data_IF_512260376907
#
_entry.id   IF_512260376907
#
_cell.length_a   1.000
_cell.length_b   1.000
_cell.length_c   1.000
_cell.angle_alpha   90.00
_cell.angle_beta   90.00
_cell.angle_gamma   90.00
#
_symmetry.space_group_name_H-M   'P 1'
#
loop_
_entity.id
_entity.type
_entity.pdbx_description
1 polymer ?
#
# COMPACT_ATOMS: atom_id res chain seq x y z
N UNK A 1 63.50 -12.66 -34.38
CA UNK A 1 63.34 -14.19 -34.20
C UNK A 1 62.06 -14.14 -32.44
N UNK A 2 61.07 -13.90 -32.88
CA UNK A 2 59.94 -14.56 -31.98
C UNK A 2 58.54 -14.54 -33.15
N UNK A 3 58.65 -15.39 -32.32
CA UNK A 3 57.19 -16.39 -33.48
C UNK A 3 55.59 -16.15 -33.47
N UNK A 4 54.76 -15.59 -34.14
CA UNK A 4 53.52 -14.73 -34.15
C UNK A 4 52.53 -16.08 -34.01
N UNK A 5 51.40 -15.92 -32.94
CA UNK A 5 50.68 -16.79 -32.62
C UNK A 5 49.42 -16.35 -33.35
N UNK A 6 48.93 -17.70 -33.90
CA UNK A 6 47.67 -17.22 -34.56
C UNK A 6 46.21 -18.00 -33.40
N UNK A 7 45.01 -17.30 -33.73
CA UNK A 7 43.71 -17.40 -32.61
C UNK A 7 43.49 -18.69 -33.07
N UNK A 8 42.94 -19.72 -32.43
CA UNK A 8 42.50 -21.24 -32.58
C UNK A 8 41.02 -20.92 -33.38
N UNK A 9 40.44 -21.40 -34.65
CA UNK A 9 39.59 -21.46 -35.01
C UNK A 9 38.38 -22.23 -34.06
N UNK A 10 37.34 -21.73 -33.72
CA UNK A 10 36.26 -22.47 -33.09
C UNK A 10 35.12 -22.86 -33.87
N UNK A 11 34.97 -24.10 -34.32
CA UNK A 11 33.66 -24.53 -34.92
C UNK A 11 32.24 -24.39 -34.75
N UNK A 12 31.90 -23.91 -35.52
CA UNK A 12 30.39 -23.62 -34.94
C UNK A 12 29.27 -24.45 -35.78
N UNK A 13 29.30 -25.71 -35.03
CA UNK A 13 27.76 -26.40 -34.75
C UNK A 13 27.50 -26.21 -33.77
N UNK A 14 26.09 -25.20 -34.36
CA UNK A 14 25.04 -25.07 -33.42
C UNK A 14 23.80 -25.97 -33.87
N UNK A 15 22.89 -26.72 -33.39
CA UNK A 15 21.78 -27.61 -33.21
C UNK A 15 20.42 -26.88 -33.32
N UNK A 16 19.93 -27.34 -34.80
CA UNK A 16 18.68 -26.41 -35.08
C UNK A 16 17.31 -26.54 -34.45
N UNK A 17 17.55 -26.94 -33.19
CA UNK A 17 16.37 -26.99 -31.84
C UNK A 17 16.95 -25.83 -30.85
N UNK A 18 17.89 -25.21 -30.87
CA UNK A 18 18.03 -23.68 -30.20
C UNK A 18 17.47 -22.60 -30.78
N UNK A 19 17.49 -22.12 -32.08
CA UNK A 19 16.88 -21.40 -32.57
C UNK A 19 15.30 -20.49 -32.71
N UNK A 20 14.60 -22.06 -32.16
CA UNK A 20 13.41 -21.73 -31.99
C UNK A 20 12.55 -21.75 -31.27
N UNK A 21 13.38 -21.95 -29.76
CA UNK A 21 13.48 -21.38 -28.50
C UNK A 21 14.01 -20.07 -28.06
N UNK A 22 14.80 -19.81 -29.21
CA UNK A 22 15.04 -17.74 -28.69
C UNK A 22 14.23 -17.29 -29.95
N UNK A 23 13.13 -17.26 -30.66
CA UNK A 23 12.49 -16.85 -31.42
C UNK A 23 11.41 -16.48 -30.48
N UNK A 24 10.70 -17.97 -30.59
CA UNK A 24 9.26 -17.31 -29.00
C UNK A 24 9.71 -16.87 -28.28
N UNK A 25 10.91 -16.93 -26.93
CA UNK A 25 11.21 -16.17 -26.12
C UNK A 25 10.99 -14.67 -26.39
N UNK A 26 11.54 -14.33 -27.37
CA UNK A 26 11.87 -12.75 -27.81
C UNK A 26 10.54 -12.38 -28.05
N UNK A 27 9.64 -13.48 -29.61
CA UNK A 27 7.87 -13.32 -29.39
C UNK A 27 7.28 -13.09 -27.94
N UNK A 28 7.82 -13.74 -27.05
CA UNK A 28 6.60 -13.43 -25.79
C UNK A 28 7.52 -12.53 -24.95
N UNK A 29 8.40 -12.09 -24.86
CA UNK A 29 8.87 -10.63 -24.12
C UNK A 29 8.01 -9.46 -25.01
N UNK A 30 7.96 -9.63 -26.78
CA UNK A 30 7.68 -8.74 -27.36
C UNK A 30 6.67 -8.21 -27.04
N UNK A 31 5.57 -9.64 -27.16
CA UNK A 31 4.26 -9.68 -26.40
C UNK A 31 3.80 -8.67 -25.10
N UNK A 32 4.63 -9.40 -24.31
CA UNK A 32 4.79 -9.12 -22.68
C UNK A 32 5.30 -7.30 -22.48
N UNK A 33 5.80 -6.70 -23.42
CA UNK A 33 6.04 -5.39 -24.08
C UNK A 33 4.85 -4.39 -24.42
N UNK A 34 4.14 -5.40 -25.18
CA UNK A 34 3.25 -4.52 -26.35
C UNK A 34 1.68 -4.87 -25.69
N UNK A 35 1.66 -5.86 -24.56
CA UNK A 35 0.85 -5.85 -23.20
C UNK A 35 0.58 -4.68 -22.23
N UNK A 36 2.30 -4.15 -21.64
CA UNK A 36 2.55 -3.23 -20.68
C UNK A 36 2.25 -2.27 -21.27
N UNK A 37 2.74 -1.68 -22.96
CA UNK A 37 2.19 -0.80 -23.39
C UNK A 37 0.78 -0.73 -23.71
N UNK A 38 -0.20 -1.48 -24.21
CA UNK A 38 -1.49 -1.44 -24.31
C UNK A 38 -2.24 -1.47 -22.80
N UNK A 39 -1.56 -1.96 -21.63
CA UNK A 39 -1.98 -1.25 -20.80
C UNK A 39 -2.38 0.00 -20.22
N UNK A 40 -0.82 1.05 -20.84
CA UNK A 40 -0.45 2.19 -20.44
C UNK A 40 -1.18 2.64 -21.63
N UNK A 41 -1.49 2.66 -22.45
CA UNK A 41 -2.61 3.13 -23.83
C UNK A 41 -3.77 3.44 -23.31
N UNK A 42 -4.49 3.00 -22.52
CA UNK A 42 -6.11 3.08 -22.56
C UNK A 42 -6.68 3.61 -21.00
N UNK A 43 -5.54 4.15 -19.96
CA UNK A 43 -5.87 4.93 -18.98
C UNK A 43 -5.81 6.25 -18.97
N UNK A 44 -7.09 6.87 -19.32
CA UNK A 44 -7.20 8.42 -19.27
C UNK A 44 -6.55 8.48 -18.01
N UNK A 45 -5.03 8.82 -18.02
CA UNK A 45 -4.65 9.50 -16.82
C UNK A 45 -5.13 10.64 -16.21
N UNK A 46 -6.18 10.38 -15.26
CA UNK A 46 -6.60 12.23 -14.27
C UNK A 46 -5.06 13.15 -13.84
N UNK A 47 -5.27 13.87 -14.48
CA UNK A 47 -4.19 14.56 -14.12
C UNK A 47 -4.85 15.41 -12.96
N UNK A 48 -3.66 14.77 -11.70
CA UNK A 48 -4.32 15.20 -10.32
C UNK A 48 -3.83 16.79 -10.33
N UNK A 49 -4.66 17.40 -9.57
CA UNK A 49 -4.45 18.85 -9.58
C UNK A 49 -4.12 19.29 -8.02
N UNK A 50 -2.83 19.09 -7.90
CA UNK A 50 -2.38 19.38 -6.05
C UNK A 50 -2.62 20.51 -5.83
N UNK A 51 -2.92 21.13 -4.51
CA UNK A 51 -3.06 22.35 -3.88
C UNK A 51 -1.41 23.19 -3.47
N UNK A 52 -1.05 23.93 -3.96
CA UNK A 52 -0.05 25.05 -3.56
C UNK A 52 0.17 24.83 -2.41
N UNK A 53 1.09 24.47 -1.52
CA UNK A 53 1.22 24.87 -0.06
C UNK A 53 2.54 26.01 0.08
N UNK A 54 2.96 26.48 0.92
CA UNK A 54 3.28 27.59 1.29
C UNK A 54 4.94 27.02 1.48
N UNK A 55 5.57 27.62 1.02
CA UNK A 55 7.28 27.08 1.53
C UNK A 55 7.54 26.49 2.96
N UNK A 56 6.87 27.20 4.18
CA UNK A 56 6.72 27.38 5.65
C UNK A 56 6.47 25.48 5.49
N UNK A 57 4.97 25.73 4.90
CA UNK A 57 4.57 24.38 5.13
C UNK A 57 5.10 22.93 4.51
N UNK A 58 5.62 23.07 3.57
CA UNK A 58 6.65 22.37 2.98
C UNK A 58 8.31 21.81 3.56
N UNK A 59 8.64 22.96 4.73
CA UNK A 59 9.71 22.91 5.08
C UNK A 59 8.75 22.12 6.87
N UNK A 60 7.87 22.50 7.14
CA UNK A 60 7.49 21.66 8.23
C UNK A 60 7.10 20.55 7.72
N UNK A 61 6.47 20.01 6.70
CA UNK A 61 6.48 18.32 6.29
C UNK A 61 7.92 18.19 6.64
N UNK A 62 9.12 18.04 5.75
CA UNK A 62 10.09 17.72 6.04
C UNK A 62 10.75 17.36 7.52
N UNK A 63 10.53 18.48 8.05
CA UNK A 63 10.95 18.53 9.42
C UNK A 63 10.41 17.37 10.51
N UNK A 64 8.57 17.53 9.77
CA UNK A 64 7.67 16.30 10.83
C UNK A 64 8.27 14.81 10.67
N UNK A 65 8.65 14.53 8.85
CA UNK A 65 9.09 13.56 8.33
C UNK A 65 10.63 13.02 8.83
N UNK A 66 11.30 13.71 9.36
CA UNK A 66 12.50 13.11 10.24
C UNK A 66 12.37 13.13 11.81
N UNK A 67 11.57 13.73 12.25
CA UNK A 67 10.91 13.10 13.64
C UNK A 67 10.22 12.29 13.43
N UNK A 68 9.07 11.94 12.72
CA UNK A 68 8.32 10.66 12.57
C UNK A 68 9.26 9.68 12.10
N UNK A 69 10.17 9.16 11.34
CA UNK A 69 11.31 8.31 11.18
C UNK A 69 11.64 7.95 12.55
N UNK A 70 12.75 8.85 13.41
CA UNK A 70 12.74 8.66 14.70
C UNK A 70 12.33 8.01 15.97
N UNK A 71 10.99 8.29 15.95
CA UNK A 71 9.83 8.09 16.99
C UNK A 71 9.22 6.64 16.15
N UNK A 72 9.37 6.32 14.97
CA UNK A 72 8.57 5.09 14.69
C UNK A 72 9.61 3.94 14.81
N UNK A 73 11.02 4.57 14.59
CA UNK A 73 12.08 3.33 14.30
C UNK A 73 11.94 2.99 16.06
N UNK A 74 11.91 4.52 16.99
CA UNK A 74 12.48 4.00 18.35
C UNK A 74 11.28 3.16 18.61
N UNK A 75 10.08 3.31 18.38
CA UNK A 75 9.02 2.52 19.49
C UNK A 75 8.51 1.43 18.66
N UNK A 76 9.22 1.04 17.45
CA UNK A 76 8.60 -0.43 16.61
C UNK A 76 7.34 -0.18 16.03
N UNK A 77 6.71 1.08 16.07
CA UNK A 77 5.39 1.31 16.09
C UNK A 77 4.90 1.74 14.64
N UNK A 78 5.61 1.15 13.61
CA UNK A 78 5.34 1.03 11.86
C UNK A 78 4.06 0.68 11.57
N UNK A 79 3.95 -0.35 11.83
CA UNK A 79 2.49 -1.58 11.42
C UNK A 79 1.70 -0.68 12.26
N UNK A 80 1.47 0.14 13.36
CA UNK A 80 0.02 0.73 13.91
C UNK A 80 -0.03 2.17 13.24
N UNK A 81 0.93 2.81 13.05
CA UNK A 81 1.10 4.00 12.29
C UNK A 81 0.59 3.99 10.44
N UNK A 82 0.91 2.82 9.81
CA UNK A 82 0.60 1.88 8.86
C UNK A 82 -1.21 2.20 8.57
N UNK A 83 -1.62 1.18 9.67
CA UNK A 83 -2.65 0.93 10.42
C UNK A 83 -4.16 2.28 10.27
N UNK A 84 -3.17 3.02 11.31
CA UNK A 84 -4.13 4.60 11.34
C UNK A 84 -4.03 5.31 9.81
N UNK A 85 -2.92 5.32 9.36
CA UNK A 85 -3.65 6.33 7.89
C UNK A 85 -4.36 5.21 7.01
N UNK A 86 -4.10 3.90 7.00
CA UNK A 86 -5.22 3.36 6.17
C UNK A 86 -6.64 3.44 7.13
N UNK A 87 -6.91 3.40 7.99
CA UNK A 87 -8.38 3.84 8.75
C UNK A 87 -8.92 4.25 9.06
N UNK A 88 -8.24 6.29 8.81
CA UNK A 88 -8.53 7.39 8.32
C UNK A 88 -8.76 7.69 6.61
N UNK A 89 -8.08 6.57 5.70
CA UNK A 89 -8.62 7.03 4.29
C UNK A 89 -9.44 6.03 3.98
N UNK A 90 -9.70 4.83 4.71
CA UNK A 90 -10.44 3.70 4.17
C UNK A 90 -12.37 4.63 4.50
N UNK A 91 -12.40 5.33 4.80
CA UNK A 91 -13.51 5.42 4.62
C UNK A 91 -14.11 6.22 4.15
N UNK A 92 -13.38 6.46 2.46
CA UNK A 92 -14.05 7.41 1.95
C UNK A 92 -14.81 7.07 1.08
N UNK A 93 -16.14 7.64 0.61
CA UNK A 93 -17.38 7.05 -0.25
C UNK A 93 -17.38 7.62 -1.12
N UNK A 94 -16.95 7.27 -2.52
CA UNK A 94 -16.61 8.11 -3.88
C UNK A 94 -18.00 8.60 -4.53
N UNK A 95 -19.52 8.02 -3.48
CA UNK A 95 -20.54 8.52 -3.98
C UNK A 95 -21.04 9.67 -3.65
N UNK A 96 -20.87 10.08 -2.19
CA UNK A 96 -21.18 11.23 -1.52
C UNK A 96 -20.28 11.87 -1.40
N UNK A 97 -18.64 11.63 -1.47
CA UNK A 97 -17.59 12.40 -1.21
C UNK A 97 -17.40 12.55 -0.12
N UNK A 98 -17.22 11.45 1.34
CA UNK A 98 -17.38 12.29 2.29
C UNK A 98 -16.78 11.01 3.14
N UNK A 99 -16.11 10.97 4.19
CA UNK A 99 -14.81 10.42 4.90
C UNK A 99 -13.73 10.72 4.37
N UNK A 100 -12.61 9.72 3.98
CA UNK A 100 -11.55 9.89 3.89
C UNK A 100 -10.57 10.61 4.76
N UNK A 101 -8.83 10.98 4.54
CA UNK A 101 -8.06 10.99 5.13
C UNK A 101 -7.63 12.58 5.46
N UNK A 102 -8.99 13.15 6.04
CA UNK A 102 -8.70 14.57 6.62
C UNK A 102 -9.24 15.17 7.78
N UNK A 103 -8.15 14.39 8.89
CA UNK A 103 -7.86 14.34 9.85
C UNK A 103 -9.02 13.95 11.17
N UNK A 104 -9.97 13.48 10.96
CA UNK A 104 -11.30 12.78 11.64
C UNK A 104 -10.95 12.01 13.04
N UNK A 105 -9.95 11.04 12.17
CA UNK A 105 -9.23 9.88 13.13
C UNK A 105 -9.02 10.57 14.65
N UNK A 106 -8.49 11.42 14.55
CA UNK A 106 -8.49 12.10 16.49
C UNK A 106 -9.92 12.44 16.86
N UNK A 107 -10.54 12.55 16.60
CA UNK A 107 -12.34 12.51 17.28
C UNK A 107 -12.74 11.45 18.28
N UNK A 108 -13.45 11.59 19.35
CA UNK A 108 -13.30 10.26 19.98
C UNK A 108 -14.66 9.83 19.54
N UNK A 109 -15.14 10.28 18.84
CA UNK A 109 -16.32 9.87 18.13
C UNK A 109 -15.93 8.40 16.93
N UNK A 110 -15.13 8.98 16.30
CA UNK A 110 -14.38 7.92 15.24
C UNK A 110 -13.08 6.87 15.51
N UNK A 111 -12.71 7.32 17.20
CA UNK A 111 -11.61 6.81 18.12
C UNK A 111 -12.57 5.60 18.36
N UNK A 112 -14.20 5.68 18.44
CA UNK A 112 -14.99 4.58 19.20
C UNK A 112 -15.67 3.63 18.45
N UNK A 113 -14.94 3.93 17.09
CA UNK A 113 -15.83 2.91 16.14
C UNK A 113 -14.97 1.35 16.56
N UNK A 114 -15.57 0.29 16.49
CA UNK A 114 -15.36 -1.26 16.80
C UNK A 114 -13.80 -1.49 16.08
N UNK A 115 -14.08 -1.00 14.69
CA UNK A 115 -13.16 -1.18 13.81
C UNK A 115 -11.48 -0.70 13.91
N UNK A 116 -11.82 0.56 15.30
CA UNK A 116 -10.72 1.40 15.06
C UNK A 116 -10.16 1.35 16.94
N UNK A 117 -10.65 0.18 16.98
CA UNK A 117 -10.04 -0.35 18.43
C UNK A 117 -8.62 -0.64 18.77
N UNK A 118 -7.95 0.26 20.03
CA UNK A 118 -6.46 0.54 19.85
C UNK A 118 -5.79 1.89 18.61
N UNK A 119 -6.88 2.58 18.28
CA UNK A 119 -6.10 3.47 17.71
C UNK A 119 -6.04 5.01 17.99
N UNK A 120 -6.20 5.22 19.35
CA UNK A 120 -6.18 5.74 20.31
C UNK A 120 -4.83 5.73 20.72
N UNK A 121 -4.40 4.58 20.53
CA UNK A 121 -2.83 4.92 20.82
C UNK A 121 -2.05 5.79 19.84
N UNK A 122 -2.57 4.79 19.04
CA UNK A 122 -1.89 5.59 17.56
C UNK A 122 -1.61 6.99 17.66
N UNK A 123 -2.58 7.76 18.27
CA UNK A 123 -2.58 8.98 18.34
C UNK A 123 -2.65 10.01 19.02
N UNK A 124 -2.44 8.81 20.57
CA UNK A 124 -1.65 9.27 21.31
C UNK A 124 -0.56 9.18 21.30
N UNK A 125 0.54 8.83 20.61
CA UNK A 125 1.78 8.87 20.56
C UNK A 125 2.19 9.43 19.62
N UNK A 126 1.65 9.92 18.61
CA UNK A 126 1.84 10.90 17.63
C UNK A 126 1.76 12.75 18.08
N UNK A 127 0.90 12.67 18.76
CA UNK A 127 0.57 14.04 19.71
C UNK A 127 1.58 14.90 19.82
N UNK A 128 2.63 14.54 20.26
CA UNK A 128 3.72 15.40 21.10
C UNK A 128 4.56 15.74 20.01
N UNK A 129 4.69 15.05 18.63
CA UNK A 129 5.11 15.62 17.83
C UNK A 129 4.04 16.70 16.83
N UNK A 130 2.95 16.05 16.75
CA UNK A 130 2.22 17.00 15.84
C UNK A 130 1.90 18.01 16.77
N UNK A 131 2.00 18.67 18.09
CA UNK A 131 2.12 19.57 18.86
C UNK A 131 2.97 20.45 18.48
N UNK A 132 4.34 19.85 17.95
CA UNK A 132 5.63 20.99 17.27
C UNK A 132 5.36 21.33 16.28
N UNK A 133 3.73 20.85 15.14
CA UNK A 133 3.99 21.67 13.74
C UNK A 133 2.36 21.73 14.00
N UNK A 134 2.31 22.92 14.88
CA UNK A 134 0.88 23.60 14.24
C UNK A 134 0.04 24.20 12.94
N UNK A 135 1.45 24.41 11.93
CA UNK A 135 0.72 24.88 10.68
C UNK A 135 0.41 23.57 9.93
N UNK A 136 0.91 22.73 10.03
CA UNK A 136 0.21 21.15 9.67
C UNK A 136 -1.10 20.69 10.02
N UNK A 137 -2.28 20.38 8.82
CA UNK A 137 -3.30 19.55 9.21
C UNK A 137 -2.68 17.95 9.99
N UNK A 138 -3.78 17.83 10.77
CA UNK A 138 -3.92 16.40 12.03
C UNK A 138 -3.71 15.14 9.86
N UNK A 139 -4.76 15.32 9.11
CA UNK A 139 -4.75 14.87 7.62
C UNK A 139 -3.59 14.66 6.77
N UNK A 140 -2.69 15.49 6.83
CA UNK A 140 -1.45 15.40 6.33
C UNK A 140 -0.14 14.72 7.23
N UNK A 141 -0.88 15.06 8.17
CA UNK A 141 0.33 14.14 9.90
C UNK A 141 0.35 12.85 9.22
N UNK A 142 -1.50 12.52 9.72
CA UNK A 142 -1.12 10.83 9.77
C UNK A 142 -1.17 10.28 8.60
N UNK A 143 -0.88 10.73 7.70
CA UNK A 143 -0.72 10.27 6.23
C UNK A 143 0.63 10.24 6.03
N UNK A 144 1.26 11.14 6.51
CA UNK A 144 3.15 11.31 6.36
C UNK A 144 3.38 10.47 7.19
N UNK A 145 2.83 10.04 7.85
CA UNK A 145 3.56 9.22 9.55
C UNK A 145 2.74 7.31 8.76
N UNK A 146 2.17 7.67 8.15
CA UNK A 146 2.11 5.97 6.75
C UNK A 146 3.01 5.91 6.24
N UNK A 147 3.28 7.16 5.40
CA UNK A 147 4.09 6.87 4.62
C UNK A 147 5.58 6.73 4.93
N UNK A 148 5.72 7.00 6.16
CA UNK A 148 7.02 7.36 6.73
C UNK A 148 7.66 5.50 7.34
N UNK A 149 6.08 5.30 7.74
CA UNK A 149 6.16 3.49 8.69
C UNK A 149 6.17 2.67 7.36
N UNK A 150 5.86 2.78 6.02
CA UNK A 150 6.27 1.76 5.22
C UNK A 150 7.68 1.86 4.74
N UNK A 151 8.39 3.75 4.48
CA UNK A 151 9.57 3.30 4.29
C UNK A 151 10.95 3.12 5.38
N UNK A 152 10.53 3.42 6.76
CA UNK A 152 11.34 3.01 7.40
C UNK A 152 11.42 0.94 7.59
N UNK A 153 10.57 0.65 7.40
CA UNK A 153 10.15 -0.99 7.26
C UNK A 153 11.13 -1.87 5.81
N UNK A 154 11.65 -0.75 5.44
CA UNK A 154 12.41 -0.95 3.97
C UNK A 154 11.08 -1.21 2.77
N UNK A 155 10.45 -0.71 3.03
CA UNK A 155 8.94 -0.43 1.87
C UNK A 155 9.76 0.65 0.68
N UNK A 156 8.64 0.41 -0.40
CA UNK A 156 8.72 1.23 -1.28
C UNK A 156 8.64 2.78 -0.83
N UNK A 157 9.72 4.08 -1.54
CA UNK A 157 9.27 5.20 -0.89
C UNK A 157 7.74 5.71 -2.21
N UNK A 158 6.78 5.93 -0.91
CA UNK A 158 5.53 6.20 -1.24
C UNK A 158 5.58 8.12 -1.80
N UNK A 159 4.98 8.19 -2.62
CA UNK A 159 5.23 10.26 -2.96
C UNK A 159 4.30 10.57 -2.05
N UNK A 160 4.80 11.59 -1.37
CA UNK A 160 3.21 12.30 -0.18
C UNK A 160 3.41 13.62 -0.76
N UNK A 161 1.98 14.36 -1.02
CA UNK A 161 1.84 15.50 -1.55
C UNK A 161 0.91 15.95 -0.18
N UNK A 162 1.50 17.46 -0.01
CA UNK A 162 0.36 18.29 1.32
C UNK A 162 -0.38 18.88 0.73
N UNK A 163 -1.78 19.22 1.89
CA UNK A 163 -2.61 20.18 1.51
C UNK A 163 -3.71 19.83 1.67
N UNK A 164 -3.77 18.17 2.28
CA UNK A 164 -5.13 17.94 3.03
C UNK A 164 -5.96 18.80 4.27
N UNK A 165 -6.93 19.42 4.31
CA UNK A 165 -7.29 20.09 5.19
C UNK A 165 -7.70 18.91 6.08
N UNK A 166 -8.04 19.79 7.47
CA UNK A 166 -8.93 18.58 8.30
C UNK A 166 -10.74 19.34 8.30
N UNK A 167 -11.14 17.98 8.11
CA UNK A 167 -12.65 17.94 8.38
C UNK A 167 -13.32 17.99 9.56
N UNK A 168 -14.28 18.86 10.03
CA UNK A 168 -14.77 18.83 11.24
C UNK A 168 -15.65 17.80 11.77
N UNK A 169 -16.25 17.08 10.70
CA UNK A 169 -16.99 15.57 11.25
C UNK A 169 -16.56 14.26 10.36
N UNK A 170 -16.37 13.41 11.71
CA UNK A 170 -16.23 12.05 11.02
C UNK A 170 -16.93 11.13 10.49
N UNK A 171 -16.45 10.43 9.51
CA UNK A 171 -17.52 9.46 8.48
C UNK A 171 -18.34 8.58 9.52
N UNK A 172 -19.50 8.07 9.30
CA UNK A 172 -20.67 7.29 10.23
C UNK A 172 -19.61 5.84 10.15
N UNK A 173 -19.68 5.31 11.02
CA UNK A 173 -19.22 3.77 11.25
C UNK A 173 -19.68 2.27 9.92
N UNK A 174 -19.06 1.85 9.77
CA UNK A 174 -19.35 0.32 8.97
C UNK A 174 -18.40 1.07 7.79
N UNK A 175 -17.70 1.51 7.24
CA UNK A 175 -17.42 1.55 5.83
C UNK A 175 -16.03 1.12 5.91
N UNK A 176 -15.56 0.21 7.15
CA UNK A 176 -14.16 -0.32 7.07
C UNK A 176 -14.38 -1.85 6.67
N UNK A 177 -13.49 -2.18 5.85
CA UNK A 177 -13.95 -4.10 5.46
C UNK A 177 -13.87 -5.00 6.75
N UNK A 178 -14.35 -5.91 6.65
CA UNK A 178 -14.81 -6.87 7.83
C UNK A 178 -14.13 -7.86 7.41
N UNK A 179 -13.10 -8.66 8.24
CA UNK A 179 -12.27 -9.41 8.40
C UNK A 179 -12.66 -11.38 7.57
N UNK A 180 -14.03 -10.79 8.60
CA UNK A 180 -14.67 -12.52 8.26
C UNK A 180 -15.48 -12.70 6.94
N UNK A 181 -15.42 -11.79 6.16
CA UNK A 181 -16.30 -11.88 4.92
C UNK A 181 -15.73 -12.36 3.73
N UNK A 182 -15.68 -12.55 2.87
CA UNK A 182 -15.52 -13.10 1.31
C UNK A 182 -15.01 -11.67 0.16
N UNK A 183 -14.56 -11.94 -0.57
CA UNK A 183 -14.50 -11.33 -2.07
C UNK A 183 -15.08 -10.00 -2.93
N UNK A 184 -16.52 -10.29 -2.48
CA UNK A 184 -17.35 -9.77 -2.93
C UNK A 184 -17.67 -8.33 -1.41
N UNK A 185 -17.70 -8.67 -0.27
CA UNK A 185 -17.17 -8.00 0.47
C UNK A 185 -16.11 -6.94 0.03
N UNK A 186 -14.96 -6.99 -0.12
CA UNK A 186 -13.91 -6.55 -0.15
C UNK A 186 -14.13 -5.76 -1.78
N UNK A 187 -14.97 -5.92 -2.57
CA UNK A 187 -14.95 -4.94 -4.21
C UNK A 187 -16.65 -3.83 -3.51
N UNK A 188 -17.12 -4.74 -2.82
CA UNK A 188 -18.42 -3.56 -1.65
C UNK A 188 -17.55 -2.29 -1.20
N UNK A 189 -16.49 -2.65 -0.31
CA UNK A 189 -15.56 -1.22 0.30
C UNK A 189 -14.70 -0.83 -1.05
N UNK A 190 -13.64 -1.64 -1.33
CA UNK A 190 -12.38 -0.71 -2.15
C UNK A 190 -12.96 -0.48 -3.46
N UNK A 191 -14.00 -1.21 -4.14
CA UNK A 191 -14.34 -0.86 -5.61
C UNK A 191 -15.67 0.07 -5.45
N UNK A 192 -16.49 -0.17 -4.68
CA UNK A 192 -18.06 0.59 -5.18
C UNK A 192 -17.77 1.52 -3.90
N UNK A 193 -17.27 1.45 -3.13
CA UNK A 193 -17.22 2.79 -1.87
C UNK A 193 -16.00 3.47 -2.19
N UNK A 194 -14.71 2.73 -1.92
CA UNK A 194 -13.58 3.73 -2.24
C UNK A 194 -13.11 4.11 -3.70
N UNK A 195 -13.75 3.54 -4.75
CA UNK A 195 -13.43 3.56 -6.29
C UNK A 195 -11.77 3.06 -6.29
N UNK A 196 -11.60 1.89 -6.01
CA UNK A 196 -10.01 1.30 -6.04
C UNK A 196 -10.20 0.31 -7.08
N UNK A 197 -9.15 -0.21 -7.76
CA UNK A 197 -9.06 -1.71 -8.21
C UNK A 197 -9.01 -2.58 -8.18
N UNK A 198 -9.53 -4.25 -8.52
CA UNK A 198 -8.86 -5.36 -8.20
C UNK A 198 -7.09 -5.64 -7.79
N UNK A 199 -6.65 -4.55 -8.56
CA UNK A 199 -5.42 -4.87 -8.24
C UNK A 199 -5.00 -3.95 -6.99
N UNK A 200 -5.52 -2.99 -6.60
CA UNK A 200 -5.61 -2.27 -5.28
C UNK A 200 -5.41 -3.06 -4.29
N UNK A 201 -7.00 -3.57 -4.39
CA UNK A 201 -7.20 -4.65 -3.14
C UNK A 201 -6.40 -5.56 -2.74
N UNK A 202 -5.57 -6.12 -3.82
CA UNK A 202 -4.76 -7.32 -3.60
C UNK A 202 -2.89 -6.68 -3.29
N UNK A 203 -2.67 -5.77 -3.60
CA UNK A 203 -1.65 -4.77 -3.33
C UNK A 203 -1.84 -3.97 -1.79
N UNK A 204 -2.75 -3.85 -1.84
CA UNK A 204 -2.87 -3.45 -0.30
C UNK A 204 -3.16 -4.39 0.77
N UNK A 205 -3.78 -5.27 0.60
CA UNK A 205 -3.71 -6.37 1.35
C UNK A 205 -2.36 -7.10 1.63
N UNK A 206 -1.16 -6.93 0.91
CA UNK A 206 -0.16 -6.91 1.16
C UNK A 206 0.89 -5.91 2.23
N UNK A 207 -0.12 -5.02 2.65
CA UNK A 207 0.41 -4.29 4.12
C UNK A 207 0.45 -4.80 5.38
N UNK A 208 -0.73 -5.97 5.00
CA UNK A 208 -0.40 -7.66 6.16
C UNK A 208 0.75 -7.80 6.25
N UNK A 209 1.93 -7.48 5.62
CA UNK A 209 3.38 -8.35 6.00
C UNK A 209 4.08 -7.36 6.83
N UNK A 210 3.15 -6.69 7.21
CA UNK A 210 3.53 -5.45 8.54
C UNK A 210 2.30 -5.84 9.85
N UNK A 211 2.91 -6.10 10.92
CA UNK A 211 2.45 -6.25 12.24
C UNK A 211 1.61 -7.47 12.41
N UNK A 212 0.59 -7.07 13.46
CA UNK A 212 -0.28 -8.46 13.81
C UNK A 212 -1.72 -8.09 14.30
N UNK A 213 -2.40 -9.50 14.34
CA UNK A 213 -3.85 -8.78 14.93
C UNK A 213 -3.43 -8.62 16.61
N UNK A 214 -4.40 -8.76 17.75
CA UNK A 214 -4.03 -8.52 18.94
C UNK A 214 -5.74 -8.82 19.10
N UNK A 215 -5.75 -10.12 20.32
CA UNK A 215 -7.33 -10.70 20.96
C UNK A 215 -8.46 -9.22 21.17
N UNK A 216 -7.17 -8.58 21.89
CA UNK A 216 -8.46 -7.54 22.51
C UNK A 216 -9.04 -6.28 21.48
N UNK A 217 -7.87 -6.43 20.60
CA UNK A 217 -8.56 -5.24 19.35
C UNK A 217 -10.06 -5.69 18.33
N UNK A 218 -9.56 -7.01 17.61
CA UNK A 218 -10.17 -7.51 17.11
C UNK A 218 -10.73 -9.12 16.86
N UNK A 219 -10.43 -9.48 18.32
CA UNK A 219 -10.38 -10.93 18.08
C UNK A 219 -9.41 -12.13 17.60
N UNK A 220 -8.60 -11.58 17.09
CA UNK A 220 -7.78 -12.33 16.00
C UNK A 220 -6.69 -12.11 16.79
N UNK A 221 -5.49 -12.90 16.67
CA UNK A 221 -4.21 -13.05 17.09
C UNK A 221 -2.91 -13.26 16.72
N UNK A 222 -1.80 -12.56 16.58
CA UNK A 222 -0.69 -13.20 16.10
C UNK A 222 -0.17 -12.63 14.46
N UNK A 223 0.68 -12.36 13.87
CA UNK A 223 1.55 -11.71 12.69
C UNK A 223 0.99 -12.65 11.40
N UNK A 224 0.98 -12.14 10.06
CA UNK A 224 0.73 -12.72 8.95
C UNK A 224 2.66 -13.14 8.74
N UNK A 225 3.03 -12.59 9.11
CA UNK A 225 4.90 -13.42 8.31
C UNK A 225 5.69 -13.24 9.71
N UNK A 226 6.94 -14.05 9.28
CA UNK A 226 7.64 -14.50 10.31
C UNK A 226 8.35 -13.11 10.92
N UNK A 227 8.37 -12.15 10.06
CA UNK A 227 9.45 -10.78 10.35
C UNK A 227 8.30 -9.64 10.24
N UNK A 228 7.45 -9.09 11.08
CA UNK A 228 6.76 -8.17 11.20
C UNK A 228 6.81 -6.89 11.05
N UNK A 229 8.42 -6.38 11.06
CA UNK A 229 8.63 -5.42 10.90
C UNK A 229 9.18 -4.81 9.89
N UNK A 230 9.61 -6.06 9.03
CA UNK A 230 10.12 -5.89 7.84
C UNK A 230 9.23 -5.84 6.05
N UNK A 231 9.03 -5.08 5.77
CA UNK A 231 8.16 -4.79 4.54
C UNK A 231 8.59 -5.44 3.33
N UNK A 232 8.36 -6.40 2.93
CA UNK A 232 8.73 -7.21 1.90
C UNK A 232 7.41 -8.17 1.20
N UNK A 233 7.90 -9.16 0.66
CA UNK A 233 5.90 -10.13 -0.35
C UNK A 233 6.10 -11.17 0.34
N UNK A 234 6.39 -10.98 1.71
CA UNK A 234 6.16 -12.26 2.56
C UNK A 234 4.86 -13.14 2.89
N UNK A 235 4.12 -11.73 2.68
CA UNK A 235 2.45 -11.67 3.06
C UNK A 235 2.14 -12.77 2.08
N UNK A 236 2.53 -12.38 0.88
CA UNK A 236 1.77 -13.53 -0.33
C UNK A 236 2.21 -14.53 -0.50
N UNK A 237 3.97 -14.62 0.02
CA UNK A 237 4.41 -16.27 0.05
C UNK A 237 4.04 -17.05 1.25
N UNK A 238 3.46 -16.07 2.00
CA UNK A 238 2.91 -17.09 3.53
C UNK A 238 1.47 -18.03 3.05
N UNK A 239 0.88 -16.66 2.64
CA UNK A 239 -0.35 -17.13 1.77
C UNK A 239 -0.51 -18.27 1.06
N UNK A 240 0.46 -18.54 -0.07
CA UNK A 240 0.43 -19.31 -1.35
C UNK A 240 0.83 -20.85 -0.39
N UNK A 241 1.70 -20.56 0.33
CA UNK A 241 1.99 -21.85 1.31
C UNK A 241 0.88 -22.92 2.30
N UNK A 242 0.05 -21.94 2.36
CA UNK A 242 -0.96 -22.47 3.41
C UNK A 242 -0.80 -21.85 4.89
N UNK A 243 -1.73 -22.72 6.09
CA UNK A 243 -1.72 -21.76 7.15
C UNK A 243 -0.53 -22.81 8.05
N UNK A 244 0.26 -22.11 9.03
CA UNK A 244 1.15 -22.06 9.75
C UNK A 244 0.93 -21.92 10.97
N UNK A 245 1.81 -22.97 12.27
CA UNK A 245 1.70 -22.62 13.39
C UNK A 245 2.53 -21.20 13.55
N UNK A 246 1.65 -20.08 14.53
CA UNK A 246 2.44 -19.24 14.62
C UNK A 246 2.30 -18.17 13.57
N UNK A 247 1.60 -18.05 12.75
CA UNK A 247 1.21 -17.44 11.58
C UNK A 247 -0.28 -16.89 11.44
N UNK A 248 -0.94 -15.60 10.70
CA UNK A 248 -2.69 -15.55 10.92
C UNK A 248 -2.54 -15.55 9.68
N UNK A 249 -3.77 -16.60 8.93
CA UNK A 249 -4.33 -15.81 8.04
C UNK A 249 -5.86 -15.61 8.11
N UNK A 250 -6.32 -14.07 7.99
CA UNK A 250 -7.73 -14.11 8.06
C UNK A 250 -8.94 -14.53 7.03
N UNK A 251 -10.01 -15.01 7.15
CA UNK A 251 -10.78 -15.41 6.34
C UNK A 251 -10.82 -14.23 4.55
N UNK A 252 -10.86 -12.30 5.01
CA UNK A 252 -10.36 -11.97 3.72
C UNK A 252 -9.25 -11.86 3.36
N UNK A 253 -8.06 -12.36 3.70
CA UNK A 253 -6.55 -12.83 3.24
C UNK A 253 -6.67 -14.11 2.46
N UNK A 254 -7.35 -15.32 3.04
CA UNK A 254 -7.54 -16.24 2.54
C UNK A 254 -8.77 -16.09 0.86
N UNK A 255 -9.53 -15.41 0.83
CA UNK A 255 -10.03 -14.83 0.11
C UNK A 255 -9.36 -14.70 -1.61
N UNK A 256 -8.61 -14.10 -1.32
CA UNK A 256 -7.39 -13.69 -2.37
C UNK A 256 -7.05 -15.18 -3.33
N UNK A 257 -6.97 -16.10 -2.33
CA UNK A 257 -6.60 -17.32 -2.92
C UNK A 257 -7.48 -18.13 -4.40
N UNK A 258 -9.11 -18.04 -3.69
CA UNK A 258 -9.96 -18.36 -4.38
C UNK A 258 -10.41 -17.69 -5.76
N UNK A 259 -10.53 -16.10 -5.31
CA UNK A 259 -11.09 -15.62 -6.34
C UNK A 259 -10.34 -15.42 -7.62
N UNK A 260 -10.75 -15.46 -8.89
CA UNK A 260 -10.49 -15.63 -10.27
C UNK A 260 -9.21 -14.66 -11.04
N UNK A 261 -9.89 -13.04 -9.94
CA UNK A 261 -9.00 -11.66 -10.64
C UNK A 261 -7.76 -11.60 -9.43
N UNK A 262 -8.35 -12.15 -7.96
CA UNK A 262 -7.23 -12.00 -7.26
C UNK A 262 -6.00 -12.84 -7.49
N UNK A 263 -6.35 -14.23 -7.41
CA UNK A 263 -5.23 -14.98 -7.18
C UNK A 263 -4.32 -14.98 -8.44
N UNK A 264 -4.45 -14.51 -9.66
CA UNK A 264 -3.03 -14.30 -10.48
C UNK A 264 -2.04 -13.01 -9.75
N UNK A 265 -3.06 -12.34 -9.12
CA UNK A 265 -2.26 -11.30 -8.86
C UNK A 265 -1.36 -11.31 -7.21
N UNK A 266 -2.03 -12.02 -6.61
CA UNK A 266 -1.43 -13.00 -5.83
C UNK A 266 -0.18 -13.57 -5.84
N UNK A 267 0.02 -14.51 -7.09
CA UNK A 267 1.24 -15.28 -7.44
C UNK A 267 2.45 -14.39 -8.38
N UNK A 268 1.65 -13.42 -8.86
CA UNK A 268 2.25 -12.20 -9.22
C UNK A 268 3.58 -11.71 -7.86
N UNK A 269 2.74 -11.16 -7.23
CA UNK A 269 3.44 -10.36 -6.36
C UNK A 269 3.89 -11.11 -5.49
N UNK A 270 3.59 -12.46 -5.15
CA UNK A 270 4.81 -13.25 -4.67
C UNK A 270 6.44 -13.69 -5.14
N UNK A 271 6.16 -13.33 -6.77
CA UNK A 271 6.88 -13.66 -7.65
C UNK A 271 7.73 -12.56 -7.93
N UNK A 272 7.37 -11.40 -7.35
CA UNK A 272 7.91 -10.22 -7.78
C UNK A 272 8.62 -9.31 -6.26
N UNK A 273 9.47 -9.49 -5.99
CA UNK A 273 10.57 -8.45 -4.90
C UNK A 273 10.24 -7.15 -4.79
N UNK A 274 9.55 -6.25 -4.06
CA UNK A 274 9.99 -4.48 -4.01
C UNK A 274 8.88 -3.73 -4.21
N UNK A 275 8.04 -4.11 -5.45
CA UNK A 275 6.90 -2.90 -5.45
C UNK A 275 5.62 -3.10 -5.74
N UNK A 276 4.84 -4.11 -4.87
CA UNK A 276 3.46 -4.14 -5.39
C UNK A 276 2.36 -3.10 -4.81
N UNK A 277 2.76 -2.27 -3.27
CA UNK A 277 2.09 -1.22 -2.63
C UNK A 277 2.61 0.06 -2.96
N UNK A 278 3.69 0.74 -4.74
CA UNK A 278 3.27 2.00 -4.79
C UNK A 278 2.26 2.23 -5.40
N UNK A 279 1.50 2.10 -6.64
CA UNK A 279 0.60 2.22 -6.86
C UNK A 279 -0.82 2.61 -6.12
N UNK A 280 -0.82 1.62 -5.36
CA UNK A 280 -2.37 1.22 -4.61
C UNK A 280 -2.86 2.40 -3.22
N UNK A 281 -0.73 2.50 -2.11
CA UNK A 281 -0.89 3.96 -1.36
C UNK A 281 -0.96 4.91 -2.13
N UNK A 282 -0.62 5.21 -3.14
CA UNK A 282 -1.04 6.45 -3.81
C UNK A 282 -2.61 6.74 -3.91
N UNK A 283 -2.90 5.09 -4.34
CA UNK A 283 -4.75 5.79 -5.17
C UNK A 283 -4.96 5.84 -3.90
N UNK A 284 -5.08 5.52 -3.06
CA UNK A 284 -5.78 5.85 -1.01
C UNK A 284 -5.69 7.41 -0.88
N UNK A 285 -4.24 7.52 -1.00
CA UNK A 285 -3.90 9.00 -0.35
C UNK A 285 -4.27 9.81 -1.04
N UNK A 286 -4.08 9.48 -2.74
CA UNK A 286 -3.91 10.97 -3.72
C UNK A 286 -5.46 10.41 -4.85
N UNK A 287 -6.24 9.59 -4.34
CA UNK A 287 -7.70 9.25 -5.34
C UNK A 287 -9.06 10.01 -4.30
N UNK A 288 -8.21 10.61 -3.48
CA UNK A 288 -9.40 11.33 -2.56
C UNK A 288 -9.20 12.49 -2.20
N UNK A 289 -8.31 13.31 -3.08
CA UNK A 289 -7.29 14.88 -2.95
C UNK A 289 -8.37 15.51 -4.52
N UNK A 290 -9.02 16.20 -3.94
CA UNK A 290 -9.88 17.06 -5.53
C UNK A 290 -9.96 16.85 -6.73
N UNK A 291 -11.15 15.43 -6.65
CA UNK A 291 -12.53 16.47 -7.85
C UNK A 291 -12.83 17.89 -7.52
N UNK A 292 -11.81 19.23 -7.50
CA UNK A 292 -12.58 20.33 -7.94
C UNK A 292 -13.81 19.99 -9.05
N UNK A 293 -14.67 19.79 -8.87
CA UNK A 293 -15.91 20.03 -9.96
C UNK A 293 -15.82 21.48 -10.39
N UNK A 294 -15.11 22.21 -11.28
CA UNK A 294 -15.11 23.14 -12.20
C UNK A 294 -16.22 23.35 -12.64
N UNK A 295 -17.25 24.02 -11.78
CA UNK A 295 -18.33 24.59 -12.26
C UNK A 295 -18.59 26.10 -11.76
#
# INVERSE_FOLDING_TARGET
PFPLFTPPYISSSFSPECACAQLVYIAWLSYLHFIALSDERNQRKMTKCYPTVSEEYQNAVQKAKRKLRGLIAEKNCAPLMLRLAWHSAGTFDVKTKTGGPFGTMKQPAELAHAANNGLDIAVRLLEPIKEQFPILSYADFYQLAGVVAVEITGGPEVPFHPGREDKPHPPPEGRLPNATEGADHLRQVFSHQMGLSDQDIVALSGGHTLGRCHKERSGFEGPWTTNPLIFDNSYFKELLTGEKDGLLQLPTDKVLLSDPVFRPLVDKYAAVHNSFLLTSFLSITTNQDFDTITN
#
